data_IF_179385691372
#
_entry.id   IF_179385691372
#
_cell.length_a   1.000
_cell.length_b   1.000
_cell.length_c   1.000
_cell.angle_alpha   90.00
_cell.angle_beta   90.00
_cell.angle_gamma   90.00
#
_symmetry.space_group_name_H-M   'P 1'
#
loop_
_entity.id
_entity.type
_entity.pdbx_description
1 polymer ?
#
# COMPACT_ATOMS: atom_id res chain seq x y z
N UNK A 1 11.46 -4.95 -2.25
CA UNK A 1 10.98 -6.29 -1.29
C UNK A 1 9.88 -4.53 -0.96
N UNK A 2 8.59 -4.94 -0.55
CA UNK A 2 7.34 -4.32 0.01
C UNK A 2 6.50 -5.02 0.45
N UNK A 3 5.81 -4.53 2.20
CA UNK A 3 5.43 -5.33 3.04
C UNK A 3 4.40 -3.95 3.85
N UNK A 4 3.53 -4.67 4.78
CA UNK A 4 2.66 -3.80 5.40
C UNK A 4 3.43 -4.10 6.80
N UNK A 5 3.39 -3.08 7.77
CA UNK A 5 3.79 -3.41 8.85
C UNK A 5 2.74 -2.88 10.24
N UNK A 6 1.80 -4.14 10.82
CA UNK A 6 0.36 -3.66 11.80
C UNK A 6 1.00 -4.41 12.81
N UNK A 7 0.52 -4.23 14.00
CA UNK A 7 1.23 -4.46 15.27
C UNK A 7 2.40 -5.19 15.43
N UNK A 8 3.78 -4.65 14.81
CA UNK A 8 4.47 -5.64 14.90
C UNK A 8 4.98 -6.48 14.00
N UNK A 9 3.70 -6.91 13.21
CA UNK A 9 3.83 -8.18 12.28
C UNK A 9 4.28 -8.07 11.07
N UNK A 10 4.55 -8.37 10.34
CA UNK A 10 4.96 -8.11 8.77
C UNK A 10 3.62 -8.73 7.94
N UNK A 11 3.12 -8.38 7.20
CA UNK A 11 2.11 -8.36 6.76
C UNK A 11 2.39 -8.43 5.01
N UNK A 12 1.33 -8.64 4.08
CA UNK A 12 1.37 -9.23 2.70
C UNK A 12 2.89 -8.58 2.30
N UNK A 13 4.00 -9.72 2.50
CA UNK A 13 5.41 -9.53 2.10
C UNK A 13 5.32 -9.98 0.25
N UNK A 14 6.17 -9.07 -0.32
CA UNK A 14 6.29 -9.42 -1.54
C UNK A 14 7.77 -9.20 -1.87
N UNK A 15 8.14 -9.64 -2.69
CA UNK A 15 9.81 -9.81 -2.68
C UNK A 15 10.19 -9.51 -4.71
N UNK A 16 10.85 -8.72 -4.93
CA UNK A 16 10.77 -8.62 -6.30
C UNK A 16 12.39 -7.82 -6.87
N UNK A 17 13.01 -8.09 -8.06
CA UNK A 17 14.23 -7.89 -8.56
C UNK A 17 13.46 -6.33 -9.35
N UNK A 18 14.79 -5.90 -8.93
CA UNK A 18 15.04 -3.74 -9.40
C UNK A 18 14.03 -3.34 -8.46
N UNK A 19 13.73 -2.07 -9.01
CA UNK A 19 13.38 -0.84 -7.96
C UNK A 19 11.52 -1.44 -7.67
N UNK A 20 11.03 -0.53 -6.76
CA UNK A 20 9.99 -0.23 -6.89
C UNK A 20 9.41 0.60 -7.87
N UNK A 21 8.64 0.40 -8.73
CA UNK A 21 7.78 1.17 -9.50
C UNK A 21 6.28 1.10 -9.48
N UNK A 22 5.43 2.29 -10.01
CA UNK A 22 4.07 2.06 -9.95
C UNK A 22 3.40 0.76 -10.24
N UNK A 23 3.49 0.13 -11.38
CA UNK A 23 2.88 -0.85 -11.84
C UNK A 23 3.02 -2.20 -10.64
N UNK A 24 4.47 -2.55 -10.02
CA UNK A 24 4.89 -3.53 -8.92
C UNK A 24 3.77 -3.08 -7.96
N UNK A 25 3.76 -1.61 -7.65
CA UNK A 25 3.60 -0.97 -6.19
C UNK A 25 1.86 -1.74 -6.07
N UNK A 26 1.15 -0.64 -7.65
CA UNK A 26 -0.24 -1.24 -7.70
C UNK A 26 -0.55 -2.55 -7.82
N UNK A 27 0.58 -3.69 -8.28
CA UNK A 27 -0.02 -5.04 -8.13
C UNK A 27 0.14 -5.45 -6.80
N UNK A 28 1.11 -4.92 -5.96
CA UNK A 28 1.03 -5.74 -4.76
C UNK A 28 0.11 -5.16 -4.14
N UNK A 29 -0.26 -3.83 -3.88
CA UNK A 29 -1.77 -3.09 -3.32
C UNK A 29 -3.31 -4.42 -3.40
N UNK A 30 -3.35 -4.40 -4.86
CA UNK A 30 -4.23 -5.19 -5.64
C UNK A 30 -4.03 -6.34 -4.97
N UNK A 31 -2.99 -7.01 -5.48
CA UNK A 31 -3.24 -8.79 -5.07
C UNK A 31 -2.77 -9.04 -3.35
N UNK A 32 -2.13 -8.19 -2.72
CA UNK A 32 -1.81 -8.76 -1.67
C UNK A 32 -1.82 -8.15 -0.28
N UNK A 33 -1.90 -5.91 -0.03
CA UNK A 33 -2.03 -5.84 0.71
C UNK A 33 -3.80 -5.44 0.98
N UNK A 34 -4.60 -5.28 -0.34
CA UNK A 34 -6.14 -4.60 -0.03
C UNK A 34 -7.15 -6.16 0.98
N UNK A 35 -6.05 -7.14 0.07
CA UNK A 35 -6.78 -8.78 1.18
C UNK A 35 -7.15 -9.03 2.86
N UNK A 36 -5.56 -7.97 3.51
CA UNK A 36 -5.22 -7.90 4.65
C UNK A 36 -5.99 -6.75 5.34
N UNK A 37 -6.64 -5.69 4.65
CA UNK A 37 -7.75 -4.36 5.14
C UNK A 37 -8.81 -5.23 5.85
N UNK A 38 -9.22 -4.78 7.33
CA UNK A 38 -9.96 -4.29 7.57
C UNK A 38 -11.15 -3.36 7.43
N UNK A 39 -12.30 -3.01 7.52
CA UNK A 39 -13.29 -1.78 7.53
C UNK A 39 -12.84 -0.86 8.64
N UNK A 40 -12.21 0.42 8.33
CA UNK A 40 -12.28 1.32 9.41
C UNK A 40 -10.57 1.33 9.85
N UNK A 41 -9.43 0.43 9.17
CA UNK A 41 -8.20 0.52 9.26
C UNK A 41 -7.36 1.60 9.02
N UNK A 42 -7.29 2.39 9.04
CA UNK A 42 -5.72 3.21 8.50
C UNK A 42 -4.94 2.75 7.53
N UNK A 43 -4.38 2.78 6.53
CA UNK A 43 -3.09 2.35 6.06
C UNK A 43 -2.58 4.11 5.70
N UNK A 44 -1.15 3.82 6.13
CA UNK A 44 -0.09 4.70 5.88
C UNK A 44 1.04 4.63 5.52
N UNK A 45 1.37 5.29 3.90
CA UNK A 45 2.32 5.19 3.13
C UNK A 45 2.79 6.48 3.07
N UNK A 46 4.16 6.05 2.52
CA UNK A 46 4.72 7.29 2.08
C UNK A 46 4.74 8.16 1.66
N UNK A 47 5.26 9.28 1.46
CA UNK A 47 4.91 10.62 0.11
C UNK A 47 6.02 10.01 -0.84
N UNK A 48 6.10 9.07 -1.52
CA UNK A 48 7.19 8.91 -2.09
C UNK A 48 6.40 9.11 -3.77
N UNK A 49 6.99 9.61 -4.67
CA UNK A 49 5.98 10.08 -6.27
C UNK A 49 5.90 9.40 -6.46
N UNK A 50 5.80 8.14 -6.35
CA UNK A 50 5.25 6.94 -7.14
C UNK A 50 4.26 6.72 -6.38
N UNK A 51 3.30 7.55 -5.31
CA UNK A 51 2.06 7.10 -5.05
C UNK A 51 0.65 8.37 -4.91
N UNK A 52 1.34 9.61 -5.96
CA UNK A 52 1.54 11.13 -6.12
C UNK A 52 -0.26 10.75 -7.04
N UNK A 53 -0.19 9.44 -7.86
CA UNK A 53 -1.72 9.39 -8.55
C UNK A 53 -2.86 7.99 -8.12
N UNK A 54 -3.08 7.66 -7.18
CA UNK A 54 -2.91 6.67 -7.10
C UNK A 54 -4.71 6.45 -6.38
N UNK A 55 -5.61 5.88 -7.07
CA UNK A 55 -6.88 5.44 -6.91
C UNK A 55 -7.13 4.70 -5.76
N UNK A 56 -6.13 5.23 -4.20
CA UNK A 56 -6.17 4.54 -2.75
C UNK A 56 -7.39 5.38 -2.14
N UNK A 57 -7.98 6.44 -2.74
CA UNK A 57 -9.13 6.80 -1.87
C UNK A 57 -10.45 5.96 -2.17
N UNK A 58 -10.30 5.48 -2.74
CA UNK A 58 -11.76 4.70 -3.66
C UNK A 58 -12.39 3.44 -2.54
N UNK A 59 -11.35 2.90 -2.36
CA UNK A 59 -11.40 1.48 -2.12
C UNK A 59 -11.47 1.45 -0.92
N UNK A 60 -10.55 2.26 0.19
CA UNK A 60 -10.93 2.03 1.66
C UNK A 60 -11.10 3.01 2.44
N UNK A 61 -11.91 4.32 1.96
CA UNK A 61 -12.16 5.49 2.59
C UNK A 61 -11.30 5.84 3.90
N UNK A 62 -9.79 5.47 3.46
CA UNK A 62 -9.34 6.78 4.02
C UNK A 62 -8.84 8.33 3.41
N UNK A 63 -9.03 9.14 4.50
CA UNK A 63 -8.49 10.17 3.84
C UNK A 63 -6.93 10.37 3.22
N UNK A 64 -6.92 10.39 1.99
CA UNK A 64 -5.42 10.70 1.44
C UNK A 64 -5.04 12.65 2.01
N UNK A 65 -4.35 12.35 3.12
CA UNK A 65 -3.75 13.78 3.89
C UNK A 65 -2.10 13.62 3.56
N UNK A 66 -1.75 14.40 2.09
CA UNK A 66 -0.23 14.42 2.08
C UNK A 66 -0.18 15.38 3.21
N UNK A 67 1.07 15.13 4.12
CA UNK A 67 1.97 15.98 4.94
C UNK A 67 3.09 17.24 3.97
#
# INVERSE_FOLDING_TARGET
MIAELCKQNLIAPFAFVGVCNRILFETWLETCLLSTLEPGQVVVIDNARLHSNLILCTCIGAEYRSL
#
